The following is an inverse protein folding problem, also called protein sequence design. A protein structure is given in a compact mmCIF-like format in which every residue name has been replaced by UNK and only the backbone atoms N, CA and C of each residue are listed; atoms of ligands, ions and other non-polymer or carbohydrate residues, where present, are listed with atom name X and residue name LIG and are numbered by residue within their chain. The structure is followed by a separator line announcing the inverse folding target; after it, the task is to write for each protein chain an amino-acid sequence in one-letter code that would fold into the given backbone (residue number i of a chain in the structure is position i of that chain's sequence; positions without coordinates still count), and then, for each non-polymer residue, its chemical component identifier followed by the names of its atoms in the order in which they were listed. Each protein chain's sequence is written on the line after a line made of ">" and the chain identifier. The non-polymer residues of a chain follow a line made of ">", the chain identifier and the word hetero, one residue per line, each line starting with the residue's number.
data_IF_644717259208
#
_entry.id   IF_644717259208
#
_cell.length_a   1.000
_cell.length_b   1.000
_cell.length_c   1.000
_cell.angle_alpha   90.00
_cell.angle_beta   90.00
_cell.angle_gamma   90.00
#
_symmetry.space_group_name_H-M   'P 1'
#
loop_
_entity.id
_entity.type
_entity.pdbx_description
1 polymer ?
#
# COMPACT_ATOMS: atom_id res chain seq x y z
N UNK A 1 -9.79 25.13 -51.00
CA UNK A 1 -8.99 25.01 -49.78
C UNK A 1 -9.27 23.77 -48.55
N UNK A 2 -8.54 22.81 -48.46
CA UNK A 2 -8.54 21.62 -47.75
C UNK A 2 -8.47 22.06 -46.14
N UNK A 3 -9.62 21.28 -45.57
CA UNK A 3 -9.56 21.31 -44.13
C UNK A 3 -9.00 20.14 -43.86
N UNK A 4 -8.00 20.38 -42.86
CA UNK A 4 -7.14 18.96 -42.00
C UNK A 4 -8.16 19.41 -40.86
N UNK A 5 -8.75 18.34 -40.68
CA UNK A 5 -9.19 17.55 -39.35
C UNK A 5 -8.23 17.28 -38.36
N UNK A 6 -7.26 17.72 -37.41
CA UNK A 6 -6.28 17.18 -36.89
C UNK A 6 -6.92 16.35 -35.50
N UNK A 7 -6.67 15.18 -35.54
CA UNK A 7 -7.25 13.46 -34.81
C UNK A 7 -6.44 14.24 -33.60
N UNK A 8 -6.90 14.54 -32.60
CA UNK A 8 -6.36 14.16 -31.29
C UNK A 8 -6.05 12.85 -30.49
N UNK A 9 -4.66 12.37 -30.76
CA UNK A 9 -4.92 10.51 -30.66
C UNK A 9 -4.75 11.07 -28.83
N UNK A 10 -6.09 10.58 -28.18
CA UNK A 10 -6.17 10.46 -26.75
C UNK A 10 -5.36 9.03 -26.77
N UNK A 11 -4.04 9.21 -26.02
CA UNK A 11 -3.36 8.53 -25.08
C UNK A 11 -4.05 7.53 -24.17
N UNK A 12 -4.54 6.56 -24.68
CA UNK A 12 -5.29 5.80 -23.31
C UNK A 12 -3.90 5.20 -22.30
N UNK A 13 -3.86 5.67 -21.07
CA UNK A 13 -3.17 5.43 -19.61
C UNK A 13 -3.64 3.98 -19.91
N UNK A 14 -3.55 2.97 -20.66
CA UNK A 14 -4.10 1.37 -20.16
C UNK A 14 -3.73 1.22 -18.90
N UNK A 15 -4.74 0.55 -17.99
CA UNK A 15 -4.37 0.16 -16.91
C UNK A 15 -3.38 -0.38 -16.58
N UNK A 16 -2.25 -0.52 -16.08
CA UNK A 16 -1.05 -1.39 -15.62
C UNK A 16 -2.00 -2.44 -14.81
N UNK A 17 -2.37 -3.65 -15.34
CA UNK A 17 -3.08 -4.62 -14.38
C UNK A 17 -2.31 -4.75 -13.34
N UNK A 18 -2.01 -4.29 -11.68
CA UNK A 18 -1.25 -3.88 -10.77
C UNK A 18 -1.79 -5.43 -10.07
N UNK A 19 -0.30 -6.10 -10.17
CA UNK A 19 0.13 -7.59 -9.90
C UNK A 19 -1.23 -7.45 -8.18
N UNK A 20 -1.54 -8.64 -7.95
CA UNK A 20 -1.71 -8.81 -6.59
C UNK A 20 -0.66 -8.32 -5.57
N UNK A 21 -0.92 -7.73 -4.34
CA UNK A 21 0.21 -6.97 -3.57
C UNK A 21 -0.69 -7.41 -1.99
N UNK A 22 0.46 -7.76 -1.17
CA UNK A 22 -0.36 -7.85 0.50
C UNK A 22 0.50 -6.85 1.29
N UNK A 23 -0.29 -6.27 2.26
CA UNK A 23 -0.26 -5.17 3.71
C UNK A 23 -0.42 -6.09 4.58
N UNK A 24 0.63 -5.49 5.31
CA UNK A 24 1.09 -6.37 6.92
C UNK A 24 0.84 -5.15 7.55
N UNK A 25 0.53 -5.02 8.47
CA UNK A 25 0.22 -4.14 9.82
C UNK A 25 1.94 -5.06 10.70
N UNK A 26 2.81 -3.92 10.94
CA UNK A 26 4.03 -4.49 12.03
C UNK A 26 4.33 -4.02 13.16
N UNK A 27 3.94 -4.84 13.76
CA UNK A 27 4.60 -4.22 15.44
C UNK A 27 5.46 -4.50 15.33
N UNK A 28 6.77 -3.24 16.02
CA UNK A 28 8.38 -3.90 16.43
C UNK A 28 8.24 -4.80 17.43
N UNK A 29 8.41 -6.40 17.43
CA UNK A 29 9.27 -6.75 18.56
C UNK A 29 10.58 -6.40 18.91
N UNK A 30 10.82 -6.04 20.13
CA UNK A 30 11.81 -5.28 20.67
C UNK A 30 13.33 -6.57 19.45
N UNK A 31 13.90 -6.20 18.80
CA UNK A 31 15.07 -6.92 18.02
C UNK A 31 15.98 -6.82 18.84
N UNK A 32 16.26 -7.34 20.10
CA UNK A 32 17.58 -7.28 20.82
C UNK A 32 18.84 -7.80 20.40
N UNK A 33 19.36 -7.19 19.16
CA UNK A 33 20.50 -7.31 18.14
C UNK A 33 21.80 -6.43 18.99
N UNK A 34 21.56 -5.63 19.84
CA UNK A 34 23.02 -4.88 20.36
C UNK A 34 22.75 -3.93 19.53
N UNK A 35 21.87 -3.43 18.76
CA UNK A 35 21.67 -2.08 18.01
C UNK A 35 20.90 -1.69 18.43
N UNK A 36 20.12 0.12 18.57
CA UNK A 36 19.02 0.60 19.22
C UNK A 36 18.13 0.35 18.34
N UNK A 37 17.23 -0.05 19.09
CA UNK A 37 15.42 -0.57 18.82
C UNK A 37 14.97 0.14 17.60
N UNK A 38 14.69 -0.45 16.26
CA UNK A 38 14.41 0.47 15.42
C UNK A 38 12.80 0.43 15.46
N UNK A 39 12.24 0.99 16.64
CA UNK A 39 11.02 0.87 17.05
C UNK A 39 10.02 1.78 16.11
N UNK A 40 9.62 0.92 14.73
CA UNK A 40 9.10 1.28 13.29
C UNK A 40 7.70 0.40 13.16
N UNK A 41 6.72 0.73 14.42
CA UNK A 41 5.35 0.03 14.14
C UNK A 41 4.87 1.24 12.45
N UNK A 42 4.43 0.38 11.40
CA UNK A 42 4.26 0.67 10.73
C UNK A 42 3.47 -0.54 9.51
N UNK A 43 3.31 -0.26 8.38
CA UNK A 43 2.57 -1.43 6.91
C UNK A 43 4.15 -1.60 6.37
N UNK A 44 4.24 -3.35 6.30
CA UNK A 44 4.48 -3.44 5.02
C UNK A 44 4.23 -3.85 3.83
N UNK A 45 4.61 -3.63 2.34
CA UNK A 45 3.98 -3.97 1.13
C UNK A 45 4.73 -4.75 0.58
N UNK A 46 4.31 -6.10 0.26
CA UNK A 46 5.05 -7.32 -0.67
C UNK A 46 4.41 -7.61 -1.79
N UNK A 47 5.02 -7.80 -2.70
CA UNK A 47 4.48 -8.31 -4.04
C UNK A 47 3.84 -9.90 -4.02
N UNK A 48 4.26 -10.81 -3.09
CA UNK A 48 4.07 -12.11 -2.95
C UNK A 48 3.97 -12.09 -0.97
N UNK A 49 3.11 -13.72 -0.86
CA UNK A 49 2.93 -13.65 0.22
C UNK A 49 4.49 -13.88 1.37
N UNK A 50 4.48 -13.36 2.38
CA UNK A 50 5.38 -13.45 3.14
C UNK A 50 6.51 -14.41 3.39
N UNK A 51 7.70 -14.37 3.13
CA UNK A 51 8.99 -15.00 3.44
C UNK A 51 9.83 -13.95 3.88
N UNK A 52 10.28 -14.13 4.96
CA UNK A 52 11.63 -13.92 6.00
C UNK A 52 12.47 -13.40 5.27
N UNK A 53 12.77 -13.81 4.08
CA UNK A 53 13.72 -12.98 3.12
C UNK A 53 13.53 -12.01 2.15
N UNK A 54 11.76 -11.85 1.97
CA UNK A 54 11.25 -10.56 1.30
C UNK A 54 11.45 -9.75 2.42
N UNK A 55 10.42 -9.66 3.38
CA UNK A 55 10.41 -8.86 4.37
C UNK A 55 12.00 -7.79 5.13
N UNK A 56 13.18 -8.37 4.75
CA UNK A 56 14.03 -7.93 4.87
C UNK A 56 14.50 -6.85 4.18
N UNK A 57 14.84 -7.90 2.66
CA UNK A 57 15.08 -7.58 1.66
C UNK A 57 14.20 -6.09 0.55
N UNK A 58 12.86 -6.69 0.49
CA UNK A 58 11.91 -6.24 -0.41
C UNK A 58 11.05 -5.52 -0.02
N UNK A 59 10.79 -5.62 0.97
CA UNK A 59 9.17 -5.03 1.98
C UNK A 59 9.65 -3.53 1.56
N UNK A 60 8.50 -2.77 1.01
CA UNK A 60 8.19 -1.59 1.53
C UNK A 60 7.32 -0.70 2.98
N UNK A 61 8.65 -0.70 3.33
CA UNK A 61 8.23 -0.50 4.79
C UNK A 61 7.71 1.11 4.97
N UNK A 62 6.68 1.40 5.61
CA UNK A 62 6.10 2.78 5.62
C UNK A 62 5.39 3.37 7.18
N UNK A 63 6.00 4.29 7.60
CA UNK A 63 5.06 4.69 9.19
C UNK A 63 3.78 5.19 8.75
N UNK A 64 3.31 4.75 9.57
CA UNK A 64 1.93 5.41 9.85
C UNK A 64 1.83 6.97 10.22
N UNK A 65 1.39 7.68 9.30
CA UNK A 65 0.99 9.18 9.54
C UNK A 65 -0.51 9.60 9.57
N UNK A 66 -0.65 10.92 10.57
CA UNK A 66 -1.78 11.45 10.59
C UNK A 66 -2.69 11.59 9.15
N UNK A 67 -1.89 12.15 8.45
CA UNK A 67 -2.07 12.65 6.76
C UNK A 67 -0.88 12.75 5.81
N UNK A 68 -1.04 11.74 4.71
CA UNK A 68 -0.62 11.54 3.44
C UNK A 68 -1.03 12.53 2.47
N UNK A 69 -1.70 13.74 2.57
CA UNK A 69 -2.08 14.19 1.39
C UNK A 69 -1.18 15.24 0.95
N UNK A 70 -0.86 16.29 -0.43
CA UNK A 70 -0.04 16.62 -0.77
C UNK A 70 1.51 16.20 -1.24
N UNK A 71 1.39 14.52 -1.69
CA UNK A 71 2.49 13.77 -1.94
C UNK A 71 3.51 13.72 -0.56
N UNK A 72 2.92 13.12 0.62
CA UNK A 72 3.49 12.80 1.56
C UNK A 72 3.60 10.87 1.57
N UNK A 73 4.37 11.04 1.32
CA UNK A 73 5.09 8.97 1.23
C UNK A 73 4.84 8.33 2.64
N UNK A 74 3.66 7.91 3.30
CA UNK A 74 3.12 6.97 4.38
C UNK A 74 1.60 6.12 4.10
N UNK A 75 1.08 5.95 5.12
CA UNK A 75 0.16 5.50 5.27
C UNK A 75 -0.81 5.86 6.64
N UNK A 76 -2.03 6.43 6.04
CA UNK A 76 -3.09 7.37 6.78
C UNK A 76 -4.07 6.05 7.19
N UNK A 77 -4.34 5.27 8.26
CA UNK A 77 -5.17 4.83 9.06
C UNK A 77 -6.28 4.89 9.47
N UNK A 78 -7.38 4.99 9.22
CA UNK A 78 -9.00 5.61 10.28
C UNK A 78 -9.33 4.18 10.39
N UNK A 79 -9.28 4.55 11.99
CA UNK A 79 -10.26 2.92 12.86
C UNK A 79 -9.12 1.89 12.86
N UNK A 80 -7.97 1.90 12.50
CA UNK A 80 -6.89 0.28 12.55
C UNK A 80 -7.90 -0.42 13.55
N UNK A 81 -7.23 -1.48 14.13
CA UNK A 81 -6.74 -2.56 12.91
C UNK A 81 -7.99 -3.26 12.22
N UNK A 82 -9.36 -2.67 12.67
CA UNK A 82 -10.43 -2.46 11.59
C UNK A 82 -10.71 -1.39 11.17
N UNK A 83 -9.88 -0.81 9.95
CA UNK A 83 -10.13 0.00 9.49
C UNK A 83 -11.27 0.23 8.81
N UNK A 84 -11.80 1.79 8.76
CA UNK A 84 -12.61 2.62 8.13
C UNK A 84 -12.12 2.80 6.87
N UNK A 85 -10.91 3.60 6.61
CA UNK A 85 -10.16 4.10 5.50
C UNK A 85 -8.80 3.81 5.97
N UNK A 86 -8.13 3.12 4.55
CA UNK A 86 -6.65 3.11 4.90
C UNK A 86 -6.17 3.54 3.32
N UNK A 87 -5.32 4.57 3.10
CA UNK A 87 -4.69 5.71 2.25
C UNK A 87 -3.40 5.43 2.61
N UNK A 88 -2.65 4.96 1.70
CA UNK A 88 -1.02 5.10 1.13
C UNK A 88 -0.74 5.70 0.50
N UNK A 89 0.51 6.29 0.32
CA UNK A 89 1.08 7.02 -1.12
C UNK A 89 2.80 6.10 -1.04
N UNK A 90 2.73 5.80 -1.48
CA UNK A 90 4.09 5.22 -2.28
C UNK A 90 4.71 4.98 -3.66
N UNK A 91 5.75 4.33 -3.83
CA UNK A 91 6.25 3.52 -5.22
C UNK A 91 5.01 3.13 -6.44
N UNK A 92 4.16 2.24 -5.42
CA UNK A 92 3.27 1.94 -6.37
C UNK A 92 2.05 2.65 -6.73
N UNK A 93 2.12 3.85 -5.95
CA UNK A 93 1.19 4.86 -6.22
C UNK A 93 0.44 5.61 -5.26
N UNK A 94 -1.02 5.92 -5.15
CA UNK A 94 -1.67 7.04 -4.42
C UNK A 94 -3.22 6.26 -4.49
N UNK A 95 -3.39 5.89 -3.18
CA UNK A 95 -4.78 4.75 -3.38
C UNK A 95 -5.31 5.20 -1.62
N UNK A 96 -6.54 5.17 -1.71
CA UNK A 96 -7.13 4.52 -0.87
C UNK A 96 -8.38 3.31 -0.78
N UNK A 97 -8.12 2.57 0.26
CA UNK A 97 -9.00 1.35 0.34
C UNK A 97 -10.36 1.85 1.38
N UNK A 98 -11.76 1.58 1.01
CA UNK A 98 -12.64 1.75 1.88
C UNK A 98 -13.83 1.03 2.49
N UNK A 99 -13.82 0.73 3.76
CA UNK A 99 -14.76 -0.04 4.17
C UNK A 99 -15.82 -0.38 3.76
N UNK A 100 -16.76 0.92 3.72
CA UNK A 100 -18.13 1.38 3.63
C UNK A 100 -18.24 1.39 2.09
N UNK A 101 -17.27 1.18 0.99
CA UNK A 101 -17.24 0.68 -0.27
C UNK A 101 -16.76 -0.54 -0.53
N UNK A 102 -17.35 -1.73 0.12
CA UNK A 102 -16.63 -2.52 0.83
C UNK A 102 -15.88 -3.36 0.13
N UNK A 103 -14.68 -3.11 0.86
CA UNK A 103 -13.18 -2.95 0.59
C UNK A 103 -12.54 -2.42 -0.86
N UNK A 104 -13.29 -1.42 -1.61
CA UNK A 104 -12.53 -1.33 -3.10
C UNK A 104 -11.21 -0.78 -2.75
N UNK A 105 -10.25 -1.01 -3.76
CA UNK A 105 -9.12 0.14 -3.58
C UNK A 105 -9.20 1.41 -5.20
N UNK A 106 -9.48 2.45 -4.25
CA UNK A 106 -9.62 3.43 -5.45
C UNK A 106 -8.69 4.75 -5.46
N UNK A 107 -8.12 4.78 -6.72
CA UNK A 107 -7.18 6.09 -6.93
C UNK A 107 -7.72 7.46 -6.48
N UNK A 108 -6.85 8.34 -6.03
CA UNK A 108 -7.36 10.00 -5.54
C UNK A 108 -8.55 10.64 -6.70
N UNK A 109 -8.72 10.39 -8.09
CA UNK A 109 -9.57 10.79 -8.25
C UNK A 109 -11.14 9.52 -8.54
N UNK A 110 -10.83 8.77 -7.42
CA UNK A 110 -12.19 8.37 -7.32
C UNK A 110 -12.60 6.93 -8.19
N UNK A 111 -11.77 6.09 -8.87
CA UNK A 111 -11.71 5.39 -9.89
C UNK A 111 -11.18 4.25 -9.11
N UNK A 112 -12.06 3.41 -9.35
CA UNK A 112 -11.94 1.89 -8.40
C UNK A 112 -10.77 0.98 -9.37
N UNK A 113 -10.14 0.64 -8.56
CA UNK A 113 -8.84 -0.05 -9.62
C UNK A 113 -8.75 -1.31 -8.90
N UNK A 114 -8.98 -2.15 -7.73
CA UNK A 114 -8.68 -3.10 -6.75
C UNK A 114 -9.45 -3.25 -6.05
N UNK A 115 -9.37 -4.28 -5.67
CA UNK A 115 -10.23 -4.70 -3.90
C UNK A 115 -9.17 -5.84 -3.15
N UNK A 116 -9.45 -4.95 -1.97
CA UNK A 116 -8.71 -5.47 -1.10
C UNK A 116 -9.27 -6.67 0.05
N UNK A 117 -9.03 -7.80 -0.16
CA UNK A 117 -9.79 -8.83 0.94
C UNK A 117 -8.51 -8.66 2.60
N UNK A 118 -9.56 -8.46 3.23
CA UNK A 118 -8.91 -8.66 4.42
C UNK A 118 -8.42 -10.34 4.67
N UNK A 119 -7.50 -10.32 5.19
CA UNK A 119 -7.21 -12.02 5.57
C UNK A 119 -6.53 -11.74 7.42
N UNK A 120 -7.75 -11.93 8.24
CA UNK A 120 -7.00 -12.04 9.54
C UNK A 120 -5.87 -13.36 10.46
N UNK A 121 -5.67 -14.02 9.44
CA UNK A 121 -5.59 -15.76 10.21
C UNK A 121 -3.61 -16.05 9.54
N UNK A 122 -3.58 -14.66 8.60
CA UNK A 122 -2.30 -14.62 8.16
C UNK A 122 -1.22 -13.91 9.02
N UNK A 123 -0.21 -14.30 9.18
CA UNK A 123 0.89 -13.55 9.73
C UNK A 123 2.15 -14.53 10.32
N UNK A 124 2.99 -13.46 9.64
CA UNK A 124 4.26 -13.83 9.57
C UNK A 124 5.43 -13.83 11.01
N UNK A 125 6.32 -14.40 11.39
CA UNK A 125 7.00 -14.44 11.61
C UNK A 125 8.56 -14.66 11.93
N UNK A 126 9.16 -13.22 11.71
CA UNK A 126 10.67 -13.08 10.96
C UNK A 126 11.71 -13.05 12.47
N UNK A 127 12.15 -14.12 12.96
CA UNK A 127 13.06 -14.41 14.54
C UNK A 127 14.72 -14.89 13.84
N UNK A 128 15.88 -14.44 14.25
CA UNK A 128 16.82 -15.78 14.00
C UNK A 128 16.25 -16.80 15.17
N UNK A 129 15.89 -17.81 14.37
CA UNK A 129 16.30 -19.22 15.54
C UNK A 129 17.47 -19.19 16.21
#
# INVERSE_FOLDING_TARGET
>A
MKFAIATLAAAALAPLAAADFYIYSMKSGSVNDGMAPINADGFVFLNNPPDCNDVNNKAIFMSSLSDVSGGKHGVRCKGCPDFEEFEFNNKMGYYTIYKNRDYGLFTTDDKKVGQYKMNKSDHFQCGKS
#
